data_IF_845003189451
#
_entry.id   IF_845003189451
#
_cell.length_a   1.000
_cell.length_b   1.000
_cell.length_c   1.000
_cell.angle_alpha   90.00
_cell.angle_beta   90.00
_cell.angle_gamma   90.00
#
_symmetry.space_group_name_H-M   'P 1'
#
loop_
_entity.id
_entity.type
_entity.pdbx_description
1 polymer ?
#
# COMPACT_ATOMS: atom_id res chain seq x y z
N UNK A 1 12.34 13.37 -21.92
CA UNK A 1 11.31 13.92 -20.96
C UNK A 1 11.17 12.83 -19.61
N UNK A 2 10.87 11.80 -19.16
CA UNK A 2 10.40 10.90 -18.12
C UNK A 2 11.68 10.85 -17.20
N UNK A 3 12.68 10.85 -17.91
CA UNK A 3 14.01 10.49 -17.29
C UNK A 3 14.31 11.65 -16.67
N UNK A 4 14.55 13.04 -17.23
CA UNK A 4 14.57 14.34 -16.69
C UNK A 4 13.60 14.54 -15.40
N UNK A 5 12.65 14.11 -15.65
CA UNK A 5 11.83 14.34 -14.44
C UNK A 5 12.22 13.86 -13.67
N UNK A 6 12.33 12.62 -13.50
CA UNK A 6 12.69 11.10 -12.30
C UNK A 6 13.88 11.93 -11.62
N UNK A 7 14.95 12.61 -12.47
CA UNK A 7 16.30 13.18 -11.90
C UNK A 7 15.92 14.07 -11.13
N UNK A 8 15.29 15.48 -11.62
CA UNK A 8 15.06 16.65 -10.77
C UNK A 8 13.62 15.83 -9.41
N UNK A 9 13.07 14.79 -9.52
CA UNK A 9 12.56 14.71 -8.52
C UNK A 9 13.39 14.05 -7.64
N UNK A 10 14.47 13.33 -7.64
CA UNK A 10 15.52 12.21 -7.60
C UNK A 10 16.36 13.27 -6.44
N UNK A 11 16.80 14.75 -6.75
CA UNK A 11 18.10 15.66 -6.64
C UNK A 11 16.59 16.58 -5.56
N UNK A 12 15.05 16.70 -5.67
CA UNK A 12 15.32 17.48 -4.80
C UNK A 12 14.79 16.66 -3.05
N UNK A 13 14.68 14.92 -3.79
CA UNK A 13 14.87 14.63 -2.58
C UNK A 13 15.66 14.45 -1.18
N UNK A 14 17.23 15.07 -1.60
CA UNK A 14 18.08 14.77 -1.04
C UNK A 14 18.16 16.38 -0.52
N UNK A 15 17.21 17.21 -0.67
CA UNK A 15 17.03 18.66 0.40
C UNK A 15 16.42 18.29 1.80
N UNK A 16 17.09 18.51 2.72
CA UNK A 16 16.29 17.92 4.09
C UNK A 16 15.47 18.46 4.42
N UNK A 17 14.76 19.55 3.94
CA UNK A 17 13.30 20.45 4.38
C UNK A 17 12.82 20.79 3.41
N UNK A 18 12.26 19.57 2.94
CA UNK A 18 10.50 19.59 2.28
C UNK A 18 9.45 19.81 3.43
N UNK A 19 8.53 20.57 3.38
CA UNK A 19 7.07 20.27 3.47
C UNK A 19 6.50 19.14 3.54
N UNK A 20 6.24 18.19 4.60
CA UNK A 20 5.44 16.85 4.20
C UNK A 20 4.51 16.85 3.55
N UNK A 21 3.52 17.34 2.78
CA UNK A 21 3.12 17.28 1.68
C UNK A 21 4.05 17.20 0.18
N UNK A 22 4.84 17.72 -0.03
CA UNK A 22 5.83 17.80 -0.94
C UNK A 22 6.75 16.37 -0.71
N UNK A 23 7.33 16.03 0.53
CA UNK A 23 7.77 15.16 0.09
C UNK A 23 7.02 13.44 -0.27
N UNK A 24 5.78 14.12 0.39
CA UNK A 24 4.60 12.34 -0.12
C UNK A 24 4.23 12.62 -1.57
N UNK A 25 4.07 13.57 -1.96
CA UNK A 25 4.19 14.24 -3.46
C UNK A 25 5.46 13.41 -4.20
N UNK A 26 6.58 13.84 -3.77
CA UNK A 26 7.44 13.13 -4.55
C UNK A 26 7.93 11.57 -4.17
N UNK A 27 7.46 11.49 -2.86
CA UNK A 27 7.45 9.68 -3.01
C UNK A 27 6.66 8.95 -3.84
N UNK A 28 5.30 9.62 -3.99
CA UNK A 28 4.38 9.07 -4.71
C UNK A 28 4.52 9.60 -6.36
N UNK A 29 5.52 10.20 -6.93
CA UNK A 29 5.85 10.25 -8.28
C UNK A 29 7.25 9.52 -8.47
N UNK A 30 7.87 9.05 -7.18
CA UNK A 30 8.83 7.81 -7.80
C UNK A 30 8.26 6.98 -7.93
N UNK A 31 7.41 6.45 -7.48
CA UNK A 31 6.37 5.23 -7.62
C UNK A 31 5.70 5.15 -9.06
N UNK A 32 5.28 6.21 -9.01
CA UNK A 32 4.54 6.28 -10.80
C UNK A 32 5.70 6.39 -11.87
N UNK A 33 6.99 6.67 -11.58
CA UNK A 33 8.07 6.67 -12.32
C UNK A 33 8.22 5.21 -12.22
N UNK A 34 8.48 4.28 -11.51
CA UNK A 34 8.86 2.98 -10.96
C UNK A 34 7.85 1.98 -11.69
N UNK A 35 6.78 2.61 -12.19
CA UNK A 35 5.60 1.65 -12.59
C UNK A 35 4.94 1.16 -11.60
N UNK A 36 4.69 0.99 -10.67
CA UNK A 36 4.22 0.67 -9.33
C UNK A 36 2.93 1.73 -9.13
N UNK A 37 1.69 1.51 -10.04
CA UNK A 37 1.15 2.23 -10.03
C UNK A 37 -0.18 2.15 -9.09
N UNK A 38 -0.32 1.28 -8.53
CA UNK A 38 -1.31 1.10 -7.27
C UNK A 38 -0.75 1.98 -5.68
N UNK A 39 0.39 2.02 -6.18
CA UNK A 39 1.13 2.54 -4.59
C UNK A 39 1.38 3.81 -5.01
N UNK A 40 1.38 4.29 -6.22
CA UNK A 40 1.73 5.46 -6.25
C UNK A 40 0.10 6.70 -6.22
N UNK A 41 -1.12 6.10 -6.09
CA UNK A 41 -2.31 6.39 -5.97
C UNK A 41 -2.87 6.17 -4.53
N UNK A 42 -2.05 4.82 -3.22
CA UNK A 42 -2.71 4.90 -2.36
C UNK A 42 -2.59 6.10 -1.62
N UNK A 43 -3.87 6.06 -0.76
CA UNK A 43 -3.87 7.17 -0.24
C UNK A 43 -2.93 7.28 1.38
N UNK A 44 -2.31 6.06 1.77
CA UNK A 44 -1.33 5.81 2.83
C UNK A 44 -1.67 6.80 3.86
N UNK A 45 -3.37 7.13 4.42
CA UNK A 45 -3.69 7.15 5.84
C UNK A 45 -3.73 6.16 6.10
N UNK A 46 -2.37 5.99 7.65
CA UNK A 46 -2.66 4.88 9.08
C UNK A 46 -2.89 5.53 10.02
N UNK A 47 -3.80 6.64 9.71
CA UNK A 47 -4.51 7.06 11.22
C UNK A 47 -6.12 6.37 11.11
N UNK A 48 -6.10 5.95 10.41
CA UNK A 48 -7.67 5.39 10.21
C UNK A 48 -7.66 4.39 9.13
N UNK A 49 -6.65 4.04 8.71
CA UNK A 49 -6.51 2.95 7.32
C UNK A 49 -7.27 1.72 7.30
N UNK A 50 -7.96 1.39 6.73
CA UNK A 50 -9.17 0.13 6.42
C UNK A 50 -8.22 -0.26 4.65
N UNK A 51 -8.33 -1.64 4.61
CA UNK A 51 -7.86 -1.97 3.35
C UNK A 51 -8.63 -3.27 3.67
N UNK A 52 -9.94 -3.40 2.30
CA UNK A 52 -10.41 -4.77 1.93
C UNK A 52 -9.31 -5.19 1.03
N UNK A 53 -9.56 -6.63 1.23
CA UNK A 53 -8.80 -7.34 0.28
C UNK A 53 -9.71 -9.09 0.53
N UNK A 54 -9.31 -9.79 -0.58
CA UNK A 54 -9.88 -10.88 -0.52
C UNK A 54 -8.75 -12.36 -0.16
N UNK A 55 -9.12 -12.68 0.67
CA UNK A 55 -8.01 -14.33 1.71
C UNK A 55 -7.25 -15.10 -0.24
N UNK A 56 -6.32 -14.94 -0.35
CA UNK A 56 -5.64 -15.54 -1.45
C UNK A 56 -6.28 -17.33 -1.10
N UNK A 57 -6.01 -17.76 -0.37
CA UNK A 57 -6.79 -19.15 0.04
C UNK A 57 -8.14 -19.45 -0.36
N UNK A 58 -8.72 -18.79 0.24
CA UNK A 58 -10.77 -19.03 0.23
C UNK A 58 -11.40 -17.76 0.09
N UNK A 59 -10.74 -16.82 -0.98
CA UNK A 59 -11.60 -16.17 -1.66
C UNK A 59 -12.66 -14.97 -0.80
N UNK A 60 -12.39 -15.27 1.15
CA UNK A 60 -13.49 -14.51 1.51
C UNK A 60 -13.01 -12.96 1.59
N UNK A 61 -13.67 -12.14 1.23
CA UNK A 61 -13.24 -10.44 1.72
C UNK A 61 -12.87 -10.95 3.47
N UNK A 62 -11.80 -10.15 3.76
CA UNK A 62 -11.09 -9.72 4.80
C UNK A 62 -11.05 -8.20 5.14
N UNK A 63 -11.50 -6.98 5.82
CA UNK A 63 -11.06 -6.44 6.09
C UNK A 63 -9.77 -6.10 7.10
N UNK A 64 -8.56 -5.22 6.72
CA UNK A 64 -7.50 -5.17 7.30
C UNK A 64 -7.69 -3.70 8.19
N UNK A 65 -7.78 -3.88 9.70
CA UNK A 65 -7.41 -2.45 10.37
C UNK A 65 -6.21 -2.00 10.40
N UNK A 66 -5.67 -0.58 9.84
CA UNK A 66 -4.05 0.04 10.73
C UNK A 66 -4.01 1.17 10.73
N UNK A 67 -4.34 1.64 12.48
CA UNK A 67 -4.55 3.02 12.82
C UNK A 67 -5.17 2.88 13.84
N UNK A 68 -5.61 3.70 14.25
CA UNK A 68 -6.44 4.17 15.80
C UNK A 68 -7.62 3.54 16.03
N UNK A 69 -8.14 2.55 15.25
CA UNK A 69 -8.67 1.76 15.39
C UNK A 69 -8.51 -0.22 15.75
N UNK A 70 -7.20 -0.01 15.81
CA UNK A 70 -6.53 -1.15 15.69
C UNK A 70 -5.86 -1.42 14.60
N UNK A 71 -5.08 -2.99 15.07
CA UNK A 71 -4.22 -3.67 14.01
C UNK A 71 -4.80 -4.84 13.79
N UNK A 72 -5.40 -5.31 13.23
CA UNK A 72 -6.02 -6.41 13.09
C UNK A 72 -6.78 -6.77 11.44
N UNK A 73 -7.15 -7.91 11.42
CA UNK A 73 -7.90 -8.67 10.23
C UNK A 73 -8.86 -9.22 11.08
N UNK A 74 -9.72 -9.12 10.04
CA UNK A 74 -11.82 -9.13 11.02
C UNK A 74 -12.43 -9.34 9.51
N UNK A 75 -14.06 -10.30 9.76
CA UNK A 75 -14.46 -10.70 8.65
C UNK A 75 -15.69 -9.24 8.81
N UNK A 76 -16.41 -8.47 7.85
CA UNK A 76 -16.92 -7.66 7.98
C UNK A 76 -18.54 -7.78 7.90
N UNK A 77 -19.36 -8.00 9.16
CA UNK A 77 -20.41 -8.37 9.54
C UNK A 77 -21.69 -6.91 9.83
N UNK A 78 -22.20 -6.62 8.45
CA UNK A 78 -23.03 -5.50 8.03
C UNK A 78 -23.70 -4.72 9.45
N UNK A 79 -24.49 -5.86 10.79
CA UNK A 79 -25.22 -5.42 11.67
C UNK A 79 -24.06 -5.25 12.91
N UNK A 80 -22.90 -6.18 13.14
CA UNK A 80 -22.26 -6.44 14.26
C UNK A 80 -20.91 -5.73 13.71
N UNK A 81 -20.35 -5.20 12.95
CA UNK A 81 -18.90 -4.44 12.37
C UNK A 81 -17.85 -5.66 12.31
N UNK A 82 -16.77 -5.49 12.85
CA UNK A 82 -15.60 -6.36 12.36
C UNK A 82 -15.92 -7.32 13.83
N UNK A 83 -15.99 -8.57 13.22
CA UNK A 83 -16.15 -9.76 13.64
C UNK A 83 -15.08 -10.53 13.53
N UNK A 84 -15.23 -11.89 14.35
CA UNK A 84 -13.46 -13.32 14.23
C UNK A 84 -12.20 -11.94 14.14
N UNK A 85 -11.88 -10.69 14.94
CA UNK A 85 -10.62 -10.54 14.75
C UNK A 85 -9.73 -11.27 14.83
N UNK A 86 -8.38 -11.18 14.03
CA UNK A 86 -7.21 -11.33 14.54
C UNK A 86 -6.24 -10.52 14.35
N UNK A 87 -5.18 -10.29 15.27
CA UNK A 87 -4.27 -9.62 15.52
C UNK A 87 -2.90 -9.65 14.18
N UNK A 88 -2.95 -8.44 13.79
CA UNK A 88 -1.91 -8.32 12.71
C UNK A 88 -0.42 -8.65 13.05
N UNK A 89 0.67 -9.17 11.95
CA UNK A 89 2.06 -9.34 12.73
C UNK A 89 2.74 -7.86 11.68
N UNK A 90 3.19 -7.10 12.56
CA UNK A 90 4.01 -6.10 11.80
C UNK A 90 5.63 -7.25 11.14
N UNK A 91 5.87 -6.34 10.16
CA UNK A 91 6.53 -6.78 9.24
C UNK A 91 8.40 -6.40 9.81
N UNK A 92 9.30 -6.75 10.75
CA UNK A 92 10.39 -6.06 10.45
C UNK A 92 10.89 -5.86 9.80
N UNK A 93 11.37 -4.01 9.76
CA UNK A 93 11.94 -3.33 8.29
C UNK A 93 13.38 -4.05 7.98
N UNK A 94 13.89 -5.04 8.68
CA UNK A 94 15.38 -5.40 8.31
C UNK A 94 14.74 -6.77 7.20
N UNK A 95 13.59 -6.98 7.38
CA UNK A 95 12.88 -8.60 6.41
C UNK A 95 12.14 -8.03 5.25
N UNK A 96 12.23 -5.83 5.17
CA UNK A 96 11.73 -6.35 3.91
C UNK A 96 12.13 -6.06 2.84
N UNK A 97 11.73 -6.27 1.52
CA UNK A 97 12.58 -6.80 -0.02
C UNK A 97 11.65 -6.12 -0.60
N UNK A 98 12.49 -6.21 -1.78
CA UNK A 98 12.06 -5.20 -3.03
C UNK A 98 11.24 -4.22 -3.06
N UNK A 99 10.26 -3.57 -3.31
CA UNK A 99 9.17 -2.58 -3.44
C UNK A 99 9.08 -1.88 -1.88
N UNK A 100 8.81 -2.84 -1.02
CA UNK A 100 8.09 -2.69 0.43
C UNK A 100 9.41 -1.60 1.28
N UNK A 101 10.35 -2.43 0.93
CA UNK A 101 12.07 -2.15 1.28
C UNK A 101 12.21 -0.93 0.53
N UNK A 102 12.35 -0.54 -0.16
CA UNK A 102 12.09 0.52 -0.83
C UNK A 102 11.27 1.86 -0.43
N UNK A 103 10.30 1.46 -0.36
CA UNK A 103 8.76 2.46 0.08
C UNK A 103 9.32 2.65 1.61
N UNK A 104 9.60 1.82 2.61
CA UNK A 104 10.19 1.82 3.81
C UNK A 104 11.66 3.18 3.92
N UNK A 105 12.61 2.64 2.93
CA UNK A 105 13.99 3.50 3.07
C UNK A 105 13.65 4.41 2.59
N UNK A 106 12.94 5.12 1.52
CA UNK A 106 12.32 6.30 1.08
C UNK A 106 11.44 7.14 1.79
N UNK A 107 10.67 6.24 2.25
CA UNK A 107 9.40 6.87 3.01
C UNK A 107 10.51 7.54 4.79
N UNK A 108 11.72 6.88 5.29
CA UNK A 108 12.19 7.05 6.55
C UNK A 108 13.04 8.26 5.93
N UNK A 109 14.21 8.29 4.71
CA UNK A 109 14.83 9.29 4.64
C UNK A 109 13.77 10.57 4.27
N UNK A 110 12.84 10.65 3.68
CA UNK A 110 11.93 11.77 3.63
C UNK A 110 11.39 12.26 4.90
N UNK A 111 11.99 11.54 5.84
CA UNK A 111 11.24 12.28 7.00
C UNK A 111 9.93 12.02 7.60
N UNK A 112 8.87 10.82 6.67
CA UNK A 112 7.90 10.72 6.70
C UNK A 112 7.64 9.20 7.52
N UNK A 113 7.57 9.99 9.12
CA UNK A 113 7.88 9.34 9.90
C UNK A 113 6.19 7.87 9.99
N UNK A 114 5.12 8.18 10.55
CA UNK A 114 3.98 8.01 10.26
C UNK A 114 4.01 6.74 8.95
N UNK A 115 4.36 7.38 7.76
CA UNK A 115 4.18 6.66 6.65
C UNK A 115 5.18 5.36 6.87
N UNK A 116 6.64 5.45 6.85
CA UNK A 116 7.57 4.15 7.37
C UNK A 116 7.24 3.63 8.40
N UNK A 117 6.19 3.71 9.42
CA UNK A 117 5.97 3.08 10.06
C UNK A 117 4.21 2.14 9.95
N UNK A 118 3.77 2.94 9.22
CA UNK A 118 2.77 2.37 8.71
C UNK A 118 2.89 1.11 7.38
N UNK A 119 3.68 1.18 6.77
CA UNK A 119 4.47 0.71 5.72
C UNK A 119 4.88 -1.42 6.31
N UNK A 120 5.89 -0.93 7.77
CA UNK A 120 5.55 -2.23 8.34
C UNK A 120 4.25 -3.13 8.55
N UNK A 121 3.32 -2.47 9.04
CA UNK A 121 1.87 -3.08 9.02
C UNK A 121 1.11 -3.48 7.66
N UNK A 122 1.22 -2.42 6.93
CA UNK A 122 0.58 -3.03 5.67
C UNK A 122 1.64 -3.78 4.64
N UNK A 123 2.64 -4.04 4.96
CA UNK A 123 3.66 -4.83 4.45
C UNK A 123 3.78 -6.52 5.42
N UNK A 124 3.25 -6.00 6.42
CA UNK A 124 3.14 -7.05 7.54
C UNK A 124 2.38 -8.15 6.91
N UNK A 125 1.74 -8.98 8.07
CA UNK A 125 1.06 -10.31 8.11
C UNK A 125 -0.26 -10.24 7.99
N UNK A 126 -1.68 -10.52 7.61
CA UNK A 126 -2.53 -10.95 8.51
C UNK A 126 -2.99 -11.94 7.92
N UNK A 127 -4.04 -12.86 9.09
CA UNK A 127 -4.24 -13.72 8.82
C UNK A 127 -5.93 -14.02 8.72
N UNK A 128 -6.61 -14.78 7.73
CA UNK A 128 -8.00 -15.05 6.91
C UNK A 128 -8.91 -15.38 8.40
N UNK A 129 -9.54 -14.80 8.93
CA UNK A 129 -10.31 -15.31 10.25
C UNK A 129 -11.44 -16.48 9.68
N UNK A 130 -11.45 -16.63 8.90
CA UNK A 130 -12.47 -17.91 8.23
C UNK A 130 -11.55 -19.12 7.63
N UNK A 131 -10.48 -19.40 7.34
CA UNK A 131 -9.39 -20.56 7.14
C UNK A 131 -7.80 -20.32 8.29
N UNK A 132 -7.78 -19.31 8.91
CA UNK A 132 -6.65 -19.53 9.13
C UNK A 132 -5.38 -19.02 8.10
N UNK A 133 -5.00 -19.00 7.10
CA UNK A 133 -4.57 -18.89 6.26
C UNK A 133 -3.55 -17.37 5.99
N UNK A 134 -2.42 -17.19 6.13
CA UNK A 134 -1.57 -15.79 6.22
C UNK A 134 -1.18 -15.72 5.38
N UNK A 135 -1.13 -14.31 4.97
CA UNK A 135 -1.10 -13.59 3.57
C UNK A 135 -0.08 -12.29 3.86
N UNK A 136 0.73 -11.53 3.62
CA UNK A 136 1.13 -9.85 3.15
C UNK A 136 0.15 -9.57 2.63
N UNK A 137 -0.20 -8.19 3.66
CA UNK A 137 -1.37 -7.51 2.76
C UNK A 137 -1.15 -6.57 1.84
N UNK A 138 -0.26 -6.06 2.00
CA UNK A 138 -0.13 -5.28 0.66
C UNK A 138 0.33 -6.18 -0.78
N UNK A 139 0.88 -7.01 -0.55
CA UNK A 139 0.77 -8.15 -2.00
C UNK A 139 -0.28 -8.50 -2.45
N UNK A 140 -1.45 -8.59 -1.35
CA UNK A 140 -3.06 -9.34 -1.80
C UNK A 140 -3.26 -7.64 -1.98
N UNK A 141 -3.09 -6.85 -1.62
CA UNK A 141 -3.96 -5.33 -2.13
C UNK A 141 -2.98 -4.95 -3.54
N UNK A 142 -2.04 -5.10 -4.17
CA UNK A 142 -1.64 -4.92 -4.94
C UNK A 142 -1.91 -6.29 -6.50
N UNK A 143 -1.97 -7.18 -5.79
CA UNK A 143 -2.98 -7.90 -6.54
C UNK A 143 -3.96 -7.79 -7.21
N UNK A 144 -4.77 -7.20 -6.62
CA UNK A 144 -6.88 -7.12 -6.43
C UNK A 144 -6.63 -5.84 -7.60
N UNK A 145 -5.52 -4.73 -7.01
CA UNK A 145 -6.02 -3.61 -7.32
C UNK A 145 -4.69 -3.09 -8.66
N UNK A 146 -3.75 -3.76 -8.81
CA UNK A 146 -3.35 -3.26 -10.09
C UNK A 146 -3.82 -3.43 -10.85
N UNK A 147 -3.91 -2.29 -12.35
CA UNK A 147 -4.44 -2.54 -13.15
C UNK A 147 -4.11 -3.43 -13.93
N UNK A 148 -5.05 -5.03 -14.21
CA UNK A 148 -4.63 -5.56 -14.99
C UNK A 148 -4.52 -4.85 -16.33
N UNK A 149 -4.14 -4.97 -17.35
CA UNK A 149 -3.96 -4.69 -18.28
C UNK A 149 -4.86 -5.82 -19.52
N UNK A 150 -6.14 -5.33 -18.78
CA UNK A 150 -7.19 -6.05 -19.93
C UNK A 150 -6.88 -5.68 -21.07
N UNK A 151 -6.51 -7.18 -22.33
CA UNK A 151 -6.45 -6.89 -23.70
C UNK A 151 -7.90 -6.24 -24.58
N UNK A 152 -8.80 -6.04 -23.98
CA UNK A 152 -9.83 -4.85 -24.05
C UNK A 152 -9.29 -3.28 -23.80
N UNK A 153 -8.74 -2.82 -24.11
CA UNK A 153 -8.16 -1.23 -23.79
C UNK A 153 -9.48 -0.45 -23.99
N UNK A 154 -9.70 0.31 -23.29
CA UNK A 154 -10.88 1.57 -23.39
C UNK A 154 -10.47 2.52 -24.67
N UNK A 155 -10.70 1.81 -25.98
CA UNK A 155 -11.14 3.07 -27.28
C UNK A 155 -11.26 2.01 -28.69
N UNK A 156 -12.32 1.59 -29.06
CA UNK A 156 -12.25 1.42 -30.48
C UNK A 156 -11.26 2.88 -31.08
N UNK A 157 -11.25 1.61 -32.16
CA UNK A 157 -10.25 2.78 -33.20
C UNK A 157 -11.52 3.03 -33.92
N UNK A 158 -11.59 4.59 -34.09
CA UNK A 158 -12.58 5.10 -35.39
C UNK A 158 -13.61 5.65 -34.89
N UNK A 159 -13.88 6.97 -34.87
CA UNK A 159 -15.40 7.52 -35.56
C UNK A 159 -15.57 9.03 -34.95
N UNK A 160 -15.45 9.92 -36.08
CA UNK A 160 -15.37 11.03 -36.47
C UNK A 160 -15.36 11.80 -35.12
#
# INVERSE_FOLDING_TARGET
MIAELRQMAARRLTDSNLLPATAMALFRAQLAFAGATVWSLAEYDFDDGFYRVECPHCHIGVTVAIGIYGRYSAQRDWDRGDIHRRPLTQADPGNLDGLAAWMHTMARHLGLTPLAEGLTWLFGRAECPACASSFVIGDQYATENEPHHSSDGPIPPGGW
#
